data_IF_202315152857
#
_entry.id   IF_202315152857
#
_cell.length_a   1.000
_cell.length_b   1.000
_cell.length_c   1.000
_cell.angle_alpha   90.00
_cell.angle_beta   90.00
_cell.angle_gamma   90.00
#
_symmetry.space_group_name_H-M   'P 1'
#
loop_
_entity.id
_entity.type
_entity.pdbx_description
1 polymer ?
#
# COMPACT_ATOMS: atom_id res chain seq x y z
N UNK A 1 0.23 -13.56 3.17
CA UNK A 1 -0.86 -14.61 3.09
C UNK A 1 -2.04 -14.04 3.52
N UNK A 2 -1.87 -14.30 4.99
CA UNK A 2 -3.22 -14.45 6.06
C UNK A 2 -3.37 -12.49 5.99
N UNK A 3 -2.67 -11.45 6.20
CA UNK A 3 -2.93 -10.32 5.83
C UNK A 3 -4.13 -9.63 5.29
N UNK A 4 -3.38 -10.49 4.08
CA UNK A 4 -4.21 -9.93 2.45
C UNK A 4 -5.63 -10.46 2.41
N UNK A 5 -5.08 -11.74 2.79
CA UNK A 5 -6.87 -12.82 2.38
C UNK A 5 -7.15 -12.63 3.21
N UNK A 6 -7.07 -12.06 4.83
CA UNK A 6 -8.29 -11.74 5.86
C UNK A 6 -8.29 -10.55 6.20
N UNK A 7 -7.41 -9.61 6.08
CA UNK A 7 -8.18 -8.03 6.12
C UNK A 7 -8.13 -7.12 5.51
N UNK A 8 -7.67 -7.12 4.26
CA UNK A 8 -7.14 -6.81 3.05
C UNK A 8 -8.05 -7.43 1.86
N UNK A 9 -8.83 -8.55 1.83
CA UNK A 9 -9.80 -8.81 0.85
C UNK A 9 -10.92 -8.88 1.24
N UNK A 10 -11.54 -9.04 2.64
CA UNK A 10 -12.95 -8.50 2.73
C UNK A 10 -13.61 -7.57 2.41
N UNK A 11 -12.50 -6.50 2.91
CA UNK A 11 -13.40 -4.91 2.09
C UNK A 11 -13.60 -4.90 0.97
N UNK A 12 -12.11 -5.41 0.13
CA UNK A 12 -12.06 -5.05 -1.74
C UNK A 12 -12.92 -6.17 -2.08
N UNK A 13 -13.39 -7.61 -1.67
CA UNK A 13 -14.39 -8.21 -2.40
C UNK A 13 -15.33 -7.42 -2.08
N UNK A 14 -16.23 -6.70 -1.08
CA UNK A 14 -17.11 -5.92 -1.34
C UNK A 14 -17.17 -4.74 -1.76
N UNK A 15 -16.41 -4.03 -2.58
CA UNK A 15 -16.01 -3.37 -3.55
C UNK A 15 -16.16 -3.44 -4.80
N UNK A 16 -15.50 -4.91 -5.20
CA UNK A 16 -15.57 -5.48 -6.38
C UNK A 16 -16.46 -6.34 -6.63
N UNK A 17 -17.30 -6.45 -5.90
CA UNK A 17 -18.96 -7.24 -5.82
C UNK A 17 -18.55 -8.64 -5.65
N UNK A 18 -17.82 -9.18 -5.43
CA UNK A 18 -17.14 -10.73 -4.98
C UNK A 18 -17.08 -11.54 -6.59
N UNK A 19 -16.40 -10.40 -7.00
CA UNK A 19 -15.89 -11.33 -8.66
C UNK A 19 -15.01 -12.26 -8.02
N UNK A 20 -15.14 -13.63 -8.53
CA UNK A 20 -14.44 -14.92 -8.05
C UNK A 20 -14.38 -15.36 -9.64
N UNK A 21 -13.22 -15.72 -10.03
CA UNK A 21 -12.33 -16.28 -11.28
C UNK A 21 -12.79 -17.67 -11.62
N UNK A 22 -12.18 -18.39 -10.26
CA UNK A 22 -12.46 -19.57 -9.96
C UNK A 22 -12.67 -20.62 -10.56
N UNK A 23 -14.00 -20.79 -11.28
CA UNK A 23 -14.95 -21.26 -11.50
C UNK A 23 -15.04 -21.30 -13.37
N UNK A 24 -14.05 -20.45 -13.90
CA UNK A 24 -13.90 -20.18 -15.12
C UNK A 24 -12.73 -21.28 -15.49
N UNK A 25 -13.10 -22.64 -15.85
CA UNK A 25 -12.22 -23.75 -16.79
C UNK A 25 -13.18 -24.28 -18.15
N UNK A 26 -12.24 -25.59 -18.28
CA UNK A 26 -12.62 -26.08 -19.52
C UNK A 26 -12.63 -27.05 -19.42
N UNK A 27 -13.67 -28.41 -19.52
CA UNK A 27 -13.55 -29.93 -19.45
C UNK A 27 -12.57 -30.15 -20.72
N UNK A 28 -11.91 -31.18 -20.57
CA UNK A 28 -11.50 -31.77 -21.76
C UNK A 28 -11.94 -33.31 -21.92
N UNK A 29 -12.55 -34.00 -20.84
CA UNK A 29 -13.54 -35.00 -21.02
C UNK A 29 -14.90 -34.24 -21.82
N UNK A 30 -16.10 -35.46 -21.29
CA UNK A 30 -17.00 -35.66 -21.70
C UNK A 30 -17.88 -35.12 -20.54
N UNK A 31 -18.80 -33.89 -20.58
CA UNK A 31 -19.82 -33.62 -19.48
C UNK A 31 -19.70 -31.86 -19.49
N UNK A 32 -20.69 -31.73 -19.31
CA UNK A 32 -21.08 -30.11 -18.96
C UNK A 32 -20.79 -29.85 -17.16
N UNK A 33 -20.43 -29.63 -16.32
CA UNK A 33 -19.83 -28.99 -14.96
C UNK A 33 -20.56 -27.73 -14.46
N UNK A 34 -21.27 -27.47 -13.29
CA UNK A 34 -22.21 -26.29 -12.93
C UNK A 34 -20.72 -25.31 -12.46
N UNK A 35 -19.69 -26.21 -11.96
CA UNK A 35 -18.38 -25.96 -11.45
C UNK A 35 -17.32 -26.94 -11.30
N UNK A 36 -16.12 -25.94 -10.65
CA UNK A 36 -14.56 -26.46 -11.19
C UNK A 36 -14.56 -28.16 -10.30
N UNK A 37 -15.43 -27.47 -8.94
CA UNK A 37 -15.03 -28.50 -7.92
C UNK A 37 -16.17 -29.83 -7.86
N UNK A 38 -16.88 -29.65 -9.01
CA UNK A 38 -18.26 -30.81 -9.70
C UNK A 38 -17.40 -31.44 -11.02
N UNK A 39 -16.56 -30.75 -11.68
CA UNK A 39 -15.92 -31.32 -12.67
C UNK A 39 -14.46 -32.22 -11.99
N UNK A 40 -13.59 -31.59 -10.85
CA UNK A 40 -12.78 -32.43 -10.18
C UNK A 40 -13.26 -33.49 -9.37
N UNK A 41 -14.95 -33.51 -8.82
CA UNK A 41 -15.25 -34.45 -8.07
C UNK A 41 -15.72 -35.64 -9.00
N UNK A 42 -16.06 -34.95 -10.22
CA UNK A 42 -16.07 -36.36 -11.67
C UNK A 42 -15.01 -37.28 -11.64
N UNK A 43 -13.46 -36.68 -11.35
CA UNK A 43 -12.60 -37.19 -12.22
C UNK A 43 -11.99 -36.57 -13.49
N UNK A 44 -13.04 -35.59 -13.78
CA UNK A 44 -12.80 -35.02 -15.66
C UNK A 44 -11.66 -33.92 -15.17
N UNK A 45 -10.66 -34.36 -16.49
CA UNK A 45 -9.45 -33.42 -16.75
C UNK A 45 -9.98 -31.54 -17.15
N UNK A 46 -9.60 -31.24 -16.25
CA UNK A 46 -9.62 -29.22 -16.54
C UNK A 46 -8.93 -28.47 -16.21
N UNK A 47 -8.94 -27.68 -17.53
CA UNK A 47 -7.99 -26.71 -17.73
C UNK A 47 -8.29 -25.36 -16.79
N UNK A 48 -7.89 -25.36 -15.97
CA UNK A 48 -8.44 -24.29 -14.96
C UNK A 48 -7.56 -22.94 -15.16
N UNK A 49 -7.75 -22.37 -16.28
CA UNK A 49 -7.60 -20.56 -16.37
C UNK A 49 -8.28 -19.48 -15.53
N UNK A 50 -8.87 -19.86 -14.93
CA UNK A 50 -9.88 -18.58 -14.11
C UNK A 50 -9.19 -18.99 -12.82
N UNK A 51 -8.17 -20.02 -12.11
CA UNK A 51 -7.62 -19.92 -11.07
C UNK A 51 -6.26 -19.27 -11.48
N UNK A 52 -5.42 -19.44 -12.37
CA UNK A 52 -4.56 -18.26 -13.03
C UNK A 52 -5.02 -16.97 -13.01
N UNK A 53 -6.29 -16.62 -13.94
CA UNK A 53 -6.56 -15.01 -13.60
C UNK A 53 -6.70 -14.82 -12.29
N UNK A 54 -7.25 -15.54 -11.21
CA UNK A 54 -7.75 -15.11 -9.88
C UNK A 54 -6.00 -15.06 -9.08
N UNK A 55 -4.84 -15.67 -9.26
CA UNK A 55 -4.10 -16.08 -8.83
C UNK A 55 -3.32 -14.48 -9.22
N UNK A 56 -3.12 -14.04 -10.67
CA UNK A 56 -2.76 -13.00 -11.25
C UNK A 56 -3.49 -11.83 -10.65
N UNK A 57 -4.82 -11.64 -10.35
CA UNK A 57 -5.50 -10.59 -9.76
C UNK A 57 -4.76 -10.55 -7.86
N UNK A 58 -4.89 -11.39 -7.19
CA UNK A 58 -4.70 -11.48 -5.79
C UNK A 58 -3.01 -10.94 -5.47
N UNK A 59 -2.24 -11.65 -6.48
CA UNK A 59 -1.16 -11.06 -6.43
C UNK A 59 -0.84 -9.49 -7.15
N UNK A 60 -1.69 -8.69 -8.00
CA UNK A 60 -1.70 -7.53 -8.27
C UNK A 60 -2.14 -6.72 -6.56
N UNK A 61 -3.30 -7.40 -6.10
CA UNK A 61 -3.91 -7.06 -5.12
C UNK A 61 -2.60 -6.46 -3.95
N UNK A 62 -2.51 -7.79 -3.44
CA UNK A 62 -0.76 -7.96 -2.99
C UNK A 62 0.25 -6.67 -3.22
N UNK A 63 0.54 -6.64 -4.49
CA UNK A 63 1.66 -5.59 -4.65
C UNK A 63 1.05 -4.11 -4.65
N UNK A 64 -0.01 -3.78 -4.89
CA UNK A 64 -0.52 -2.71 -4.62
C UNK A 64 -0.94 -2.11 -2.45
N UNK A 65 -1.32 -3.21 -2.09
CA UNK A 65 -1.79 -3.18 -0.56
C UNK A 65 -0.17 -2.61 -0.15
N UNK A 66 0.84 -3.27 -0.04
CA UNK A 66 1.73 -3.29 0.36
C UNK A 66 2.31 -2.02 -0.30
N UNK A 67 2.23 -1.33 -1.53
CA UNK A 67 3.01 -0.30 -2.08
C UNK A 67 1.90 1.09 -1.62
N UNK A 68 0.59 0.55 -0.96
CA UNK A 68 -0.18 1.54 -0.79
C UNK A 68 0.84 2.21 1.14
N UNK A 69 0.71 0.72 1.77
CA UNK A 69 1.06 0.89 3.15
C UNK A 69 2.36 1.45 3.06
N UNK A 70 3.57 0.87 2.31
CA UNK A 70 5.23 1.71 2.28
C UNK A 70 4.78 3.38 2.29
N UNK A 71 3.68 3.58 0.86
CA UNK A 71 3.48 4.90 0.69
C UNK A 71 2.63 5.80 1.65
N UNK A 72 1.82 4.97 2.62
CA UNK A 72 1.41 5.68 3.87
C UNK A 72 2.40 5.83 4.97
N UNK A 73 3.44 4.87 5.27
CA UNK A 73 4.39 5.02 6.14
C UNK A 73 4.95 6.02 6.02
N UNK A 74 5.86 6.60 4.45
CA UNK A 74 6.63 7.11 3.82
C UNK A 74 6.26 8.95 4.01
N UNK A 75 5.01 8.46 3.93
CA UNK A 75 3.97 10.34 4.07
C UNK A 75 3.76 10.14 5.39
N UNK A 76 4.05 9.61 6.26
CA UNK A 76 3.63 9.88 7.68
C UNK A 76 4.94 10.10 8.34
N UNK A 77 5.65 9.43 7.91
CA UNK A 77 7.13 9.66 8.37
C UNK A 77 7.74 11.18 7.69
N UNK A 78 7.18 11.48 6.91
CA UNK A 78 7.63 13.39 5.67
C UNK A 78 7.02 14.17 6.72
N UNK A 79 5.88 13.88 6.97
CA UNK A 79 4.88 14.43 7.69
C UNK A 79 5.70 15.29 9.23
N UNK A 80 6.08 13.83 9.76
CA UNK A 80 6.84 14.36 10.87
C UNK A 80 8.12 14.69 11.31
N UNK A 81 8.90 14.71 10.04
CA UNK A 81 10.50 14.90 9.82
C UNK A 81 10.03 16.83 9.46
N UNK A 82 9.03 17.32 8.40
CA UNK A 82 8.48 18.56 8.08
C UNK A 82 8.18 18.93 9.24
N UNK A 83 7.80 18.34 10.43
CA UNK A 83 7.19 18.83 11.55
C UNK A 83 8.29 19.17 12.38
N UNK A 84 9.46 18.79 12.33
CA UNK A 84 10.89 18.84 13.25
C UNK A 84 11.44 20.07 12.21
N UNK A 85 10.80 20.51 11.08
CA UNK A 85 12.43 21.30 10.20
C UNK A 85 11.28 22.59 10.27
N UNK A 86 10.38 22.92 10.89
CA UNK A 86 10.17 24.41 11.28
C UNK A 86 11.94 25.00 11.76
N UNK A 87 12.13 26.19 11.04
CA UNK A 87 13.20 26.71 10.79
C UNK A 87 12.91 27.04 12.45
N UNK A 88 14.30 26.64 13.16
CA UNK A 88 14.47 27.21 14.47
C UNK A 88 14.46 28.76 14.33
N UNK A 89 13.91 29.20 15.61
CA UNK A 89 14.07 30.61 15.55
C UNK A 89 15.02 31.23 15.24
N UNK A 90 15.12 32.07 14.86
CA UNK A 90 17.12 32.84 14.01
C UNK A 90 17.43 33.16 15.58
N UNK A 91 18.62 32.73 16.14
CA UNK A 91 19.02 32.87 17.16
C UNK A 91 18.98 34.16 17.56
N UNK A 92 17.99 34.84 18.80
CA UNK A 92 17.77 35.86 19.19
C UNK A 92 19.61 36.30 19.91
N UNK A 93 20.42 36.84 19.07
CA UNK A 93 21.61 37.59 19.06
C UNK A 93 21.66 37.79 20.52
N UNK A 94 22.56 37.41 21.45
CA UNK A 94 23.16 37.25 22.96
C UNK A 94 23.21 38.92 23.38
N UNK A 95 23.27 39.39 24.34
CA UNK A 95 23.37 40.29 24.74
C UNK A 95 24.49 40.80 24.53
N UNK A 96 25.34 40.24 25.06
CA UNK A 96 26.77 39.98 24.39
C UNK A 96 27.30 41.13 22.91
N UNK A 97 26.70 40.09 22.06
CA UNK A 97 26.54 40.20 20.77
C UNK A 97 25.92 41.89 20.69
N UNK A 98 24.88 42.47 20.95
CA UNK A 98 24.20 43.26 21.45
C UNK A 98 24.76 44.90 21.33
N UNK A 99 25.92 44.50 23.10
CA UNK A 99 26.59 44.90 23.37
C UNK A 99 27.87 45.54 22.58
N UNK A 100 28.53 44.59 22.08
CA UNK A 100 29.31 44.65 20.74
C UNK A 100 28.99 45.46 19.68
N UNK A 101 28.22 45.70 19.30
CA UNK A 101 27.42 46.28 18.32
C UNK A 101 27.20 47.71 18.79
N UNK A 102 26.73 48.22 20.01
CA UNK A 102 26.28 49.30 20.17
C UNK A 102 27.97 49.98 20.90
N UNK A 103 29.15 49.14 21.09
CA UNK A 103 30.04 49.60 21.37
C UNK A 103 31.05 50.06 20.07
N UNK A 104 30.82 49.26 19.09
CA UNK A 104 31.64 49.34 17.64
C UNK A 104 31.06 50.78 17.06
N UNK A 105 29.93 50.68 17.08
CA UNK A 105 28.95 52.05 16.90
C UNK A 105 29.58 53.15 17.66
N UNK A 106 29.57 53.31 18.52
CA UNK A 106 30.36 54.42 19.46
C UNK A 106 31.66 54.76 19.28
N UNK A 107 32.72 54.04 18.48
CA UNK A 107 33.92 54.01 18.54
C UNK A 107 34.33 54.25 16.97
N UNK A 108 32.97 54.17 16.21
CA UNK A 108 33.04 55.00 14.56
C UNK A 108 31.99 56.80 14.98
N UNK A 109 31.85 56.83 16.21
CA UNK A 109 31.76 58.18 15.84
C UNK A 109 32.98 58.90 16.81
#
# INVERSE_FOLDING_TARGET
DSLVKDVIMPPLGLLLGGINFNNLFFTLGDGDFPTLAAAKEAGVATLNYGVFIQTMVDFTIIAFAIFMVIKLMNRLRRQHEEKAAEPAPEPVPSEEVLLLREIRDSLRK
#
